data_IF_490172453647
#
_entry.id   IF_490172453647
#
_cell.length_a   1.000
_cell.length_b   1.000
_cell.length_c   1.000
_cell.angle_alpha   90.00
_cell.angle_beta   90.00
_cell.angle_gamma   90.00
#
_symmetry.space_group_name_H-M   'P 1'
#
loop_
_entity.id
_entity.type
_entity.pdbx_description
1 polymer ?
#
# COMPACT_ATOMS: atom_id res chain seq x y z
N UNK A 1 14.42 -6.58 14.12
CA UNK A 1 15.72 -6.06 13.96
C UNK A 1 15.86 -4.52 13.54
N UNK A 2 16.36 -3.54 14.31
CA UNK A 2 16.52 -2.17 14.34
C UNK A 2 17.01 -2.49 12.92
N UNK A 3 17.03 -2.18 11.52
CA UNK A 3 17.35 -1.85 10.88
C UNK A 3 17.50 -0.37 10.94
N UNK A 4 19.43 0.52 10.80
CA UNK A 4 18.95 1.61 11.22
C UNK A 4 18.72 2.46 9.67
N UNK A 5 17.72 3.32 10.15
CA UNK A 5 16.98 3.68 8.93
C UNK A 5 17.63 4.76 7.90
N UNK A 6 19.11 5.67 8.44
CA UNK A 6 20.09 5.92 7.63
C UNK A 6 21.19 5.36 7.30
N UNK A 7 21.33 4.75 6.39
CA UNK A 7 22.60 4.03 5.70
C UNK A 7 23.46 5.45 5.26
N UNK A 8 24.63 5.68 5.78
CA UNK A 8 25.21 6.93 5.13
C UNK A 8 26.53 6.47 4.04
N UNK A 9 26.71 4.85 3.68
CA UNK A 9 27.43 4.76 3.35
C UNK A 9 26.85 3.77 1.93
N UNK A 10 25.39 4.44 1.50
CA UNK A 10 24.41 3.95 0.21
C UNK A 10 24.60 5.44 -0.51
N UNK A 11 24.08 5.69 -1.56
CA UNK A 11 23.88 6.92 -1.67
C UNK A 11 22.79 6.81 -1.39
N UNK A 12 21.72 8.50 -1.31
CA UNK A 12 20.56 8.83 -1.17
C UNK A 12 19.45 9.04 -1.57
N UNK A 13 19.33 8.26 -2.81
CA UNK A 13 18.13 8.30 -3.63
C UNK A 13 18.09 6.77 -3.29
N UNK A 14 19.18 5.43 -3.06
CA UNK A 14 18.59 4.38 -2.74
C UNK A 14 18.11 4.13 -1.47
N UNK A 15 18.54 4.93 -0.46
CA UNK A 15 17.45 4.59 0.90
C UNK A 15 16.83 5.43 1.36
N UNK A 16 16.48 6.42 0.39
CA UNK A 16 14.81 7.07 0.33
C UNK A 16 13.92 6.32 -0.47
N UNK A 17 14.39 6.04 -1.61
CA UNK A 17 13.45 4.84 -2.58
C UNK A 17 12.76 3.50 -1.67
N UNK A 18 13.93 2.97 -0.92
CA UNK A 18 14.09 1.89 -0.26
C UNK A 18 12.58 2.37 0.95
N UNK A 19 12.97 3.45 1.68
CA UNK A 19 12.21 4.32 3.14
C UNK A 19 10.46 4.20 2.86
N UNK A 20 10.95 5.44 0.89
CA UNK A 20 9.44 5.09 1.05
C UNK A 20 8.65 3.94 -0.13
N UNK A 21 9.63 3.14 -0.28
CA UNK A 21 8.94 2.26 -0.72
C UNK A 21 8.21 1.07 0.65
N UNK A 22 8.83 0.80 2.04
CA UNK A 22 8.35 0.58 3.42
C UNK A 22 6.95 1.00 3.41
N UNK A 23 7.29 2.47 3.98
CA UNK A 23 5.88 3.03 4.31
C UNK A 23 4.83 3.07 3.16
N UNK A 24 5.21 3.61 1.75
CA UNK A 24 3.94 2.95 1.21
C UNK A 24 2.92 1.85 1.08
N UNK A 25 4.17 0.52 0.94
CA UNK A 25 3.90 -0.68 1.44
C UNK A 25 3.06 -0.72 2.67
N UNK A 26 3.41 -0.31 3.42
CA UNK A 26 2.72 -0.89 5.02
C UNK A 26 1.60 0.36 4.91
N UNK A 27 1.25 1.56 4.54
CA UNK A 27 0.37 2.29 4.42
C UNK A 27 -0.82 1.57 3.88
N UNK A 28 -0.52 1.22 2.27
CA UNK A 28 -1.43 0.70 1.50
C UNK A 28 -2.24 -0.71 2.20
N UNK A 29 -1.68 -1.35 2.61
CA UNK A 29 -1.58 -2.72 3.71
C UNK A 29 -2.70 -2.19 4.38
N UNK A 30 -2.80 -1.29 5.48
CA UNK A 30 -3.48 -0.94 6.40
C UNK A 30 -4.82 -0.72 5.95
N UNK A 31 -4.82 0.20 4.81
CA UNK A 31 -5.92 1.10 3.79
C UNK A 31 -6.52 -0.21 3.64
N UNK A 32 -5.76 -1.48 2.58
CA UNK A 32 -6.69 -2.41 2.40
C UNK A 32 -7.35 -2.74 2.77
N UNK A 33 -6.93 -3.40 4.31
CA UNK A 33 -7.70 -3.83 5.41
C UNK A 33 -8.62 -2.89 6.12
N UNK A 34 -8.72 -1.66 6.25
CA UNK A 34 -9.77 -1.01 6.69
C UNK A 34 -10.69 -0.73 5.77
N UNK A 35 -10.65 -0.91 4.47
CA UNK A 35 -11.42 -0.34 3.28
C UNK A 35 -11.71 -1.50 2.73
N UNK A 36 -11.65 -2.75 3.18
CA UNK A 36 -11.64 -4.06 2.57
C UNK A 36 -11.56 -4.10 0.64
N UNK A 37 -10.68 -4.04 0.59
CA UNK A 37 -9.62 -3.71 -0.53
C UNK A 37 -10.59 -2.70 -1.09
N UNK A 38 -11.77 -2.03 -0.89
CA UNK A 38 -12.00 -0.97 -2.03
C UNK A 38 -11.28 0.30 -2.31
N UNK A 39 -10.85 0.16 -3.54
CA UNK A 39 -9.82 1.18 -3.87
C UNK A 39 -10.25 2.95 -4.19
N UNK A 40 -11.54 2.64 -4.39
CA UNK A 40 -12.45 4.13 -4.69
C UNK A 40 -12.44 5.04 -2.63
N UNK A 41 -12.72 4.13 -2.10
CA UNK A 41 -12.59 4.51 -0.63
C UNK A 41 -10.87 5.07 -0.12
N UNK A 42 -9.91 4.00 -0.63
CA UNK A 42 -8.62 3.95 -0.39
C UNK A 42 -8.08 5.51 -1.21
N UNK A 43 -8.65 5.20 -2.25
CA UNK A 43 -7.84 6.51 -3.25
C UNK A 43 -8.47 7.94 -2.39
N UNK A 44 -10.11 7.77 -2.12
CA UNK A 44 -10.31 9.14 -1.54
C UNK A 44 -9.44 9.31 -0.05
N UNK A 45 -9.17 8.50 0.74
CA UNK A 45 -8.22 8.65 1.92
C UNK A 45 -7.18 8.79 2.29
N UNK A 46 -6.20 8.43 0.82
CA UNK A 46 -4.86 8.53 0.99
C UNK A 46 -4.65 9.95 -0.14
N UNK A 47 -5.81 10.68 -0.36
CA UNK A 47 -6.18 11.71 -1.35
C UNK A 47 -5.44 11.66 -2.70
N UNK A 48 -5.26 10.36 -3.21
CA UNK A 48 -4.51 9.89 -4.42
C UNK A 48 -5.48 9.58 -5.31
N UNK A 49 -5.23 9.68 -6.89
CA UNK A 49 -6.18 9.16 -7.79
C UNK A 49 -6.49 7.75 -7.52
N UNK A 50 -7.21 6.92 -8.35
CA UNK A 50 -7.41 5.88 -8.22
C UNK A 50 -6.64 4.74 -8.86
N UNK A 51 -5.92 5.78 -10.56
CA UNK A 51 -4.64 5.33 -11.13
C UNK A 51 -3.36 5.29 -10.21
N UNK A 52 -3.47 5.83 -9.30
CA UNK A 52 -2.00 6.53 -8.63
C UNK A 52 -2.29 4.79 -7.39
N UNK A 53 -3.44 4.98 -6.81
CA UNK A 53 -3.45 3.65 -5.97
C UNK A 53 -3.22 2.21 -6.44
N UNK A 54 -3.74 1.92 -7.62
CA UNK A 54 -3.66 0.82 -8.74
C UNK A 54 -2.28 0.75 -8.92
N UNK A 55 -1.04 1.54 -9.29
CA UNK A 55 0.26 1.53 -10.23
C UNK A 55 0.97 1.17 -8.17
N UNK A 56 0.32 1.52 -7.22
CA UNK A 56 0.82 1.21 -6.06
C UNK A 56 1.35 -0.11 -5.87
N UNK A 57 -0.47 -0.59 -5.63
CA UNK A 57 -0.61 -1.97 -5.62
C UNK A 57 -0.08 -2.69 -6.24
N UNK A 58 0.26 -2.31 -7.33
CA UNK A 58 1.28 -3.34 -8.38
C UNK A 58 2.43 -3.00 -8.04
N UNK A 59 2.96 -2.10 -7.99
CA UNK A 59 4.28 -1.75 -7.69
C UNK A 59 5.09 -2.32 -6.02
N UNK A 60 4.20 -3.13 -5.02
CA UNK A 60 4.40 -3.58 -4.03
C UNK A 60 3.49 -4.95 -3.97
N UNK A 61 2.85 -5.61 -5.21
CA UNK A 61 2.37 -6.93 -4.98
C UNK A 61 1.37 -7.37 -4.08
N UNK A 62 0.35 -6.25 -3.86
CA UNK A 62 -0.72 -6.41 -3.11
C UNK A 62 -1.78 -6.67 -3.64
N UNK A 63 -2.65 -7.83 -3.21
CA UNK A 63 -3.80 -7.73 -4.03
C UNK A 63 -4.79 -7.59 -3.62
N UNK A 64 -5.96 -6.93 -3.89
CA UNK A 64 -6.85 -5.88 -2.78
C UNK A 64 -7.94 -7.14 -2.83
N UNK A 65 -7.67 -7.84 -3.50
CA UNK A 65 -8.99 -9.58 -3.31
C UNK A 65 -8.66 -9.90 -2.06
N UNK A 66 -7.52 -10.34 -1.95
CA UNK A 66 -7.00 -10.82 -0.26
C UNK A 66 -8.23 -9.93 1.30
N UNK A 67 -8.17 -8.60 0.76
CA UNK A 67 -8.63 -7.81 1.83
C UNK A 67 -10.36 -8.08 1.53
N UNK A 68 -11.21 -8.40 0.37
CA UNK A 68 -12.26 -8.59 1.00
C UNK A 68 -12.96 -9.59 1.58
N UNK A 69 -14.24 -9.01 2.94
CA UNK A 69 -14.79 -10.21 3.64
C UNK A 69 -15.28 -10.98 3.18
N UNK A 70 -15.70 -11.66 3.30
CA UNK A 70 -16.60 -12.69 2.40
C UNK A 70 -18.27 -12.64 2.58
N UNK A 71 -18.46 -11.06 2.98
CA UNK A 71 -20.07 -10.78 3.17
C UNK A 71 -20.34 -10.49 1.91
N UNK A 72 -19.81 -10.25 1.06
CA UNK A 72 -20.44 -9.97 -0.65
C UNK A 72 -20.85 -11.11 -0.84
N UNK A 73 -20.92 -12.66 -0.64
CA UNK A 73 -21.63 -13.88 -1.27
C UNK A 73 -22.93 -13.75 -1.16
N UNK A 74 -23.54 -13.41 -0.44
CA UNK A 74 -25.00 -13.98 0.39
C UNK A 74 -25.75 -13.08 -0.47
N UNK A 75 -25.57 -11.71 -1.10
CA UNK A 75 -26.58 -10.90 -2.07
C UNK A 75 -26.44 -10.84 -3.63
N UNK A 76 -26.81 -12.23 -4.30
CA UNK A 76 -26.59 -12.55 -5.42
C UNK A 76 -27.44 -13.79 -6.00
#
# INVERSE_FOLDING_TARGET
GNAHLIDIDRPLPNVTEELIGLVERDYFTRLLTRYRGNIARCAKHSGLSRRSVTQKLQKYALDRTLFKDAREEEED
#
